data_IF_663669570805
#
_entry.id   IF_663669570805
#
_cell.length_a   1.000
_cell.length_b   1.000
_cell.length_c   1.000
_cell.angle_alpha   90.00
_cell.angle_beta   90.00
_cell.angle_gamma   90.00
#
_symmetry.space_group_name_H-M   'P 1'
#
loop_
_entity.id
_entity.type
_entity.pdbx_description
1 polymer ?
#
# COMPACT_ATOMS: atom_id res chain seq x y z
N UNK A 1 25.84 -67.27 -35.42
CA UNK A 1 26.38 -66.07 -35.26
C UNK A 1 25.08 -64.87 -35.32
N UNK A 2 24.31 -65.44 -36.34
CA UNK A 2 22.95 -63.69 -36.54
C UNK A 2 21.98 -63.99 -35.34
N UNK A 3 21.82 -65.16 -34.59
CA UNK A 3 20.29 -65.32 -33.72
C UNK A 3 20.82 -64.39 -32.97
N UNK A 4 21.93 -64.18 -32.65
CA UNK A 4 22.34 -63.27 -30.79
C UNK A 4 22.43 -61.93 -31.17
N UNK A 5 22.07 -61.76 -32.53
CA UNK A 5 22.63 -60.27 -32.71
C UNK A 5 21.23 -59.75 -33.08
N UNK A 6 20.10 -60.91 -33.74
CA UNK A 6 18.16 -60.21 -33.58
C UNK A 6 18.11 -59.87 -32.23
N UNK A 7 18.56 -61.21 -31.02
CA UNK A 7 17.95 -61.02 -30.42
C UNK A 7 18.21 -59.28 -29.02
N UNK A 8 19.61 -58.87 -29.54
CA UNK A 8 20.02 -57.62 -29.05
C UNK A 8 18.86 -56.52 -29.59
N UNK A 9 18.59 -57.04 -30.91
CA UNK A 9 18.23 -55.45 -31.52
C UNK A 9 16.70 -55.74 -30.63
N UNK A 10 16.22 -56.64 -30.91
CA UNK A 10 14.81 -57.02 -30.26
C UNK A 10 14.76 -56.25 -28.85
N UNK A 11 15.47 -56.45 -28.04
CA UNK A 11 15.77 -56.53 -26.68
C UNK A 11 15.96 -54.82 -26.78
N UNK A 12 16.91 -54.35 -27.36
CA UNK A 12 17.09 -52.83 -27.35
C UNK A 12 15.84 -52.30 -27.71
N UNK A 13 15.12 -52.65 -28.77
CA UNK A 13 13.83 -51.63 -29.59
C UNK A 13 12.95 -51.77 -28.54
N UNK A 14 12.76 -53.30 -27.87
CA UNK A 14 11.59 -53.34 -26.85
C UNK A 14 11.95 -52.40 -25.40
N UNK A 15 13.29 -52.21 -24.90
CA UNK A 15 13.42 -51.21 -24.00
C UNK A 15 12.96 -50.08 -24.21
N UNK A 16 13.25 -49.41 -25.40
CA UNK A 16 13.50 -47.85 -26.03
C UNK A 16 11.91 -48.10 -26.17
N UNK A 17 10.97 -48.81 -26.65
CA UNK A 17 9.59 -48.81 -26.59
C UNK A 17 8.89 -48.52 -25.06
N UNK A 18 9.81 -49.13 -24.53
CA UNK A 18 9.07 -48.71 -22.96
C UNK A 18 9.22 -47.74 -22.30
N UNK A 19 10.79 -47.30 -22.56
CA UNK A 19 11.30 -45.47 -22.01
C UNK A 19 10.43 -44.92 -22.60
N UNK A 20 9.78 -44.64 -23.92
CA UNK A 20 9.42 -44.11 -24.65
C UNK A 20 7.68 -43.78 -24.17
N UNK A 21 7.48 -44.65 -23.11
CA UNK A 21 5.81 -44.45 -22.58
C UNK A 21 6.23 -43.83 -20.97
N UNK A 22 7.35 -43.43 -20.63
CA UNK A 22 7.98 -42.79 -19.45
C UNK A 22 7.49 -41.42 -19.39
N UNK A 23 7.90 -40.28 -20.53
CA UNK A 23 7.66 -39.31 -20.88
C UNK A 23 5.84 -38.54 -20.81
N UNK A 24 4.88 -39.48 -21.26
CA UNK A 24 3.58 -39.40 -21.09
C UNK A 24 2.78 -39.58 -19.60
N UNK A 25 3.91 -39.95 -18.71
CA UNK A 25 3.98 -40.03 -17.08
C UNK A 25 4.29 -38.77 -16.80
N UNK A 26 4.75 -38.09 -17.70
CA UNK A 26 4.82 -36.11 -17.05
C UNK A 26 3.75 -36.32 -16.16
N UNK A 27 3.90 -36.55 -14.67
CA UNK A 27 3.33 -36.06 -13.09
C UNK A 27 2.62 -34.30 -13.74
N UNK A 28 1.32 -34.18 -13.68
CA UNK A 28 0.86 -33.01 -13.91
C UNK A 28 1.61 -31.75 -12.78
N UNK A 29 2.70 -31.06 -13.10
CA UNK A 29 3.31 -30.29 -12.11
C UNK A 29 2.07 -29.06 -12.29
N UNK A 30 1.45 -29.26 -11.73
CA UNK A 30 0.68 -28.25 -11.38
C UNK A 30 1.59 -26.68 -11.78
N UNK A 31 1.23 -25.71 -12.71
CA UNK A 31 2.36 -24.41 -13.03
C UNK A 31 2.28 -23.55 -11.70
N UNK A 32 2.96 -24.07 -10.70
CA UNK A 32 2.78 -22.93 -9.28
C UNK A 32 2.86 -21.54 -10.04
N UNK A 33 2.62 -20.74 -9.94
CA UNK A 33 2.77 -19.02 -10.40
C UNK A 33 3.52 -18.49 -9.47
N UNK A 34 4.83 -18.69 -10.44
CA UNK A 34 6.12 -17.52 -9.72
C UNK A 34 5.94 -16.58 -8.98
N UNK A 35 4.79 -15.58 -9.51
CA UNK A 35 4.12 -14.54 -8.74
C UNK A 35 2.59 -14.74 -8.07
N UNK A 36 2.44 -14.97 -7.14
CA UNK A 36 1.39 -14.37 -6.11
C UNK A 36 1.17 -13.41 -5.74
N UNK A 37 0.44 -12.06 -6.31
CA UNK A 37 -0.05 -11.27 -5.93
C UNK A 37 -0.40 -11.25 -4.52
N UNK A 38 0.34 -10.45 -3.44
CA UNK A 38 0.17 -10.20 -1.84
C UNK A 38 -1.22 -9.88 -2.20
N UNK A 39 -1.85 -10.89 -0.85
CA UNK A 39 -3.72 -10.32 -1.05
C UNK A 39 -3.17 -9.04 -0.10
N UNK A 40 -4.09 -8.31 -0.11
CA UNK A 40 -4.17 -6.84 0.98
C UNK A 40 -4.25 -7.44 2.31
N UNK A 41 -3.43 -6.91 3.12
CA UNK A 41 -3.81 -7.20 5.05
C UNK A 41 -5.11 -6.56 5.73
N UNK A 42 -5.57 -7.24 6.19
CA UNK A 42 -6.65 -7.15 7.09
C UNK A 42 -6.11 -6.13 8.35
N UNK A 43 -6.59 -5.01 8.53
CA UNK A 43 -5.79 -3.79 9.30
C UNK A 43 -6.60 -4.51 10.94
N UNK A 44 -6.13 -4.37 12.04
CA UNK A 44 -6.42 -4.27 13.15
C UNK A 44 -5.70 -3.57 14.41
N UNK A 45 -5.88 -3.70 15.10
CA UNK A 45 -5.58 -2.68 16.97
C UNK A 45 -4.06 -3.42 16.70
N UNK A 46 -3.60 -4.21 16.53
CA UNK A 46 -2.44 -5.37 16.64
C UNK A 46 -1.43 -4.76 15.56
N UNK A 47 -2.31 -5.05 14.37
CA UNK A 47 -1.12 -4.90 13.31
C UNK A 47 -0.92 -3.06 12.63
N UNK A 48 -1.92 -2.58 13.38
CA UNK A 48 -1.97 -1.13 12.67
C UNK A 48 -0.60 0.19 12.70
N UNK A 49 0.18 -0.20 13.98
CA UNK A 49 1.26 0.38 13.52
C UNK A 49 2.57 0.06 13.23
N UNK A 50 2.53 -1.36 12.84
CA UNK A 50 3.51 -2.05 12.19
C UNK A 50 3.49 -1.42 10.96
N UNK A 51 2.02 -1.45 10.75
CA UNK A 51 1.57 -1.31 8.73
C UNK A 51 2.22 0.44 8.68
N UNK A 52 2.31 1.13 9.90
CA UNK A 52 2.89 2.75 9.73
C UNK A 52 4.05 2.96 9.48
N UNK A 53 4.73 1.95 10.38
CA UNK A 53 6.11 2.20 10.47
C UNK A 53 6.78 1.91 8.88
N UNK A 54 6.15 1.52 7.70
CA UNK A 54 6.44 1.15 6.08
C UNK A 54 6.12 2.46 5.70
N UNK A 55 5.09 3.08 6.30
CA UNK A 55 4.68 4.45 5.68
C UNK A 55 6.15 6.01 5.81
N UNK A 56 6.35 6.48 5.12
CA UNK A 56 7.77 7.55 5.28
C UNK A 56 6.17 9.16 4.65
N UNK A 57 6.58 9.86 5.69
CA UNK A 57 6.01 11.27 6.09
C UNK A 57 6.56 12.25 6.19
N UNK A 58 6.49 13.74 5.78
CA UNK A 58 7.23 14.76 6.08
C UNK A 58 7.21 15.32 7.26
N UNK A 59 5.91 14.43 7.92
CA UNK A 59 5.30 15.69 9.57
C UNK A 59 5.67 14.06 10.32
N UNK A 60 5.94 14.49 11.38
CA UNK A 60 5.89 13.19 12.70
C UNK A 60 3.61 12.78 12.52
N UNK A 61 4.27 11.46 12.91
CA UNK A 61 2.77 10.81 12.85
C UNK A 61 2.64 10.52 14.61
N UNK A 62 1.66 11.66 14.89
CA UNK A 62 1.47 11.70 16.78
C UNK A 62 1.05 10.39 17.48
N UNK A 63 -0.35 10.07 16.30
CA UNK A 63 -1.47 8.94 16.60
C UNK A 63 -2.10 8.40 15.50
N UNK A 64 -2.16 7.42 15.44
CA UNK A 64 -3.15 6.36 14.70
C UNK A 64 -3.64 5.42 15.08
N UNK A 65 -5.43 5.92 15.00
CA UNK A 65 -6.23 4.82 15.79
C UNK A 65 -7.20 4.50 14.33
N UNK A 66 -6.95 2.76 14.84
CA UNK A 66 -8.31 1.97 13.95
C UNK A 66 -9.44 1.87 14.63
N UNK A 67 -10.36 2.37 13.80
CA UNK A 67 -12.33 2.19 14.82
C UNK A 67 -12.54 1.44 12.43
N UNK A 68 -12.50 -0.02 12.76
CA UNK A 68 -13.14 -0.58 11.74
C UNK A 68 -14.92 -0.07 11.20
N UNK A 69 -14.45 0.60 9.83
CA UNK A 69 -13.46 0.15 8.72
C UNK A 69 -12.54 1.50 9.04
N UNK A 70 -12.50 2.40 9.38
CA UNK A 70 -12.01 4.02 9.74
C UNK A 70 -11.08 3.89 10.30
N UNK A 71 -10.00 5.01 9.83
CA UNK A 71 -8.30 4.95 10.39
C UNK A 71 -8.47 6.43 10.55
N UNK A 72 -7.70 6.58 11.34
CA UNK A 72 -7.60 8.08 11.94
C UNK A 72 -6.18 8.37 12.07
N UNK A 73 -5.60 9.31 11.15
CA UNK A 73 -4.42 9.76 11.64
C UNK A 73 -3.89 11.11 11.65
N UNK A 74 -2.95 11.48 13.16
CA UNK A 74 -2.75 12.62 13.20
C UNK A 74 -1.66 13.15 13.14
N UNK A 75 -1.11 13.95 12.56
CA UNK A 75 0.31 14.83 12.21
C UNK A 75 0.47 15.33 13.27
N UNK A 76 1.73 15.60 13.82
CA UNK A 76 2.20 16.95 14.30
C UNK A 76 3.20 17.86 14.16
N UNK A 77 3.09 19.13 13.78
CA UNK A 77 4.05 20.22 13.56
C UNK A 77 4.49 21.02 15.38
N UNK A 78 6.04 21.38 15.35
CA UNK A 78 5.85 21.90 16.38
C UNK A 78 5.76 23.64 16.06
N UNK A 79 5.81 24.70 16.60
CA UNK A 79 5.52 25.80 16.29
C UNK A 79 6.80 26.51 15.34
N UNK A 80 7.66 26.04 15.50
CA UNK A 80 9.14 26.37 15.35
C UNK A 80 9.14 25.44 13.77
N UNK A 81 8.44 24.75 13.16
CA UNK A 81 8.64 23.86 12.14
C UNK A 81 8.29 24.84 11.10
N UNK A 82 9.15 25.05 9.79
CA UNK A 82 8.83 25.71 8.10
C UNK A 82 6.93 24.26 7.85
N UNK A 83 5.95 25.10 8.21
CA UNK A 83 5.20 24.23 6.94
C UNK A 83 4.98 24.44 5.48
N UNK A 84 5.10 23.50 4.95
CA UNK A 84 5.18 23.24 3.71
C UNK A 84 3.67 22.85 3.20
N UNK A 85 2.77 23.37 2.55
CA UNK A 85 1.50 23.30 2.07
C UNK A 85 1.19 21.48 1.20
N UNK A 86 2.63 21.79 0.58
CA UNK A 86 2.62 20.64 -0.57
C UNK A 86 2.66 19.15 0.07
N UNK A 87 4.04 19.31 0.72
CA UNK A 87 4.02 18.38 1.51
C UNK A 87 3.39 17.49 2.62
N UNK A 88 2.25 19.05 2.86
CA UNK A 88 1.27 18.32 3.88
C UNK A 88 0.08 17.39 3.16
N UNK A 89 -0.32 18.15 2.06
CA UNK A 89 -1.32 17.06 0.97
C UNK A 89 -0.72 15.94 0.48
N UNK A 90 0.65 16.07 0.25
CA UNK A 90 1.40 14.86 -0.36
C UNK A 90 1.57 13.67 0.80
N UNK A 91 1.26 13.73 2.20
CA UNK A 91 1.51 12.83 2.97
C UNK A 91 0.06 12.20 3.23
N UNK A 92 -0.84 13.46 3.26
CA UNK A 92 -2.26 12.59 3.11
C UNK A 92 -2.20 11.67 1.96
N UNK A 93 -1.69 12.16 0.72
CA UNK A 93 -2.70 11.46 -0.62
C UNK A 93 -1.38 10.02 -0.27
N UNK A 94 -0.35 10.15 -0.17
CA UNK A 94 1.04 8.88 0.14
C UNK A 94 0.12 7.90 0.98
N UNK A 95 -0.43 8.07 2.18
CA UNK A 95 -0.51 7.89 3.30
C UNK A 95 -2.16 6.85 2.89
N UNK A 96 -3.33 7.19 2.19
CA UNK A 96 -4.23 7.04 1.84
C UNK A 96 -3.99 6.26 1.06
N UNK A 97 -3.27 6.84 -0.22
CA UNK A 97 -2.93 5.26 -1.46
C UNK A 97 -2.41 4.48 -0.52
N UNK A 98 -1.45 4.27 0.08
CA UNK A 98 -0.98 2.77 0.50
C UNK A 98 -1.98 2.36 1.50
N UNK A 99 -2.64 2.97 2.42
CA UNK A 99 -3.96 2.50 3.04
C UNK A 99 -4.87 1.57 2.21
N UNK A 100 -5.16 1.89 1.04
CA UNK A 100 -6.28 1.53 0.05
C UNK A 100 -5.69 0.37 -0.49
N UNK A 101 -4.28 0.42 -1.06
CA UNK A 101 -3.47 -0.42 -2.01
C UNK A 101 -3.19 -1.46 -1.03
N UNK A 102 -2.37 -1.28 0.33
CA UNK A 102 -2.12 -2.61 1.38
C UNK A 102 -2.97 -3.26 2.15
N UNK A 103 -4.26 -2.52 1.98
CA UNK A 103 -5.13 -3.15 3.15
C UNK A 103 -6.84 -3.26 2.64
N UNK A 104 -7.38 -4.88 3.06
CA UNK A 104 -8.57 -4.85 2.10
C UNK A 104 -9.79 -4.18 3.19
N UNK A 105 -10.47 -3.65 4.04
CA UNK A 105 -11.00 -3.53 5.30
C UNK A 105 -10.79 -1.93 5.40
N UNK A 106 -9.79 -0.81 4.85
CA UNK A 106 -10.14 0.14 5.33
C UNK A 106 -11.07 0.99 4.30
N UNK A 107 -12.36 1.92 4.94
CA UNK A 107 -13.23 2.46 3.81
C UNK A 107 -12.78 3.87 4.03
N UNK A 108 -12.33 4.42 5.14
CA UNK A 108 -12.65 5.90 5.73
C UNK A 108 -11.00 6.03 6.25
N UNK A 109 -10.75 7.41 5.73
CA UNK A 109 -9.77 7.56 6.39
C UNK A 109 -9.51 9.10 6.72
N UNK A 110 -9.31 9.59 7.63
CA UNK A 110 -9.26 10.66 8.41
C UNK A 110 -7.85 11.62 8.52
N UNK A 111 -7.18 12.43 8.21
CA UNK A 111 -6.21 12.71 8.19
C UNK A 111 -6.31 14.40 9.27
N UNK A 112 -5.43 14.48 10.31
CA UNK A 112 -5.30 15.88 11.04
C UNK A 112 -4.19 16.06 11.37
N UNK A 113 -3.69 17.65 10.60
CA UNK A 113 -2.57 18.24 11.13
C UNK A 113 -2.62 19.42 12.13
N UNK A 114 -1.84 19.15 13.36
CA UNK A 114 -1.76 19.03 14.06
C UNK A 114 -0.62 20.27 15.04
N UNK A 115 -0.40 21.45 15.15
CA UNK A 115 0.47 22.39 16.12
C UNK A 115 0.55 21.89 17.52
N UNK A 116 1.57 21.59 17.88
CA UNK A 116 1.84 21.32 19.27
C UNK A 116 1.67 22.59 19.92
N UNK A 117 0.99 22.86 20.85
CA UNK A 117 1.21 24.07 22.09
C UNK A 117 2.85 23.33 22.83
N UNK A 118 3.40 24.48 23.31
CA UNK A 118 4.66 24.17 24.09
C UNK A 118 4.05 24.04 25.63
N UNK A 119 3.26 25.37 26.22
CA UNK A 119 2.95 25.56 27.46
C UNK A 119 1.64 24.99 27.98
N UNK A 120 0.16 24.38 27.01
CA UNK A 120 -0.61 23.76 28.21
C UNK A 120 -0.80 22.63 27.48
N UNK A 121 -0.13 21.58 26.54
CA UNK A 121 0.18 20.45 26.15
C UNK A 121 -1.50 19.94 25.51
N UNK A 122 -2.07 21.10 24.57
CA UNK A 122 -3.00 21.59 23.54
C UNK A 122 -2.90 21.09 22.48
N UNK A 123 -3.41 21.05 21.23
CA UNK A 123 -3.00 21.02 20.05
C UNK A 123 -3.87 21.66 19.35
N UNK A 124 -3.60 22.17 18.32
CA UNK A 124 -4.32 23.51 17.77
C UNK A 124 -4.65 22.56 16.15
N UNK A 125 -5.75 22.59 15.71
CA UNK A 125 -6.16 21.88 14.90
C UNK A 125 -5.27 23.10 13.01
N UNK A 126 -4.86 22.08 12.70
CA UNK A 126 -4.60 23.05 11.04
C UNK A 126 -5.11 22.70 9.55
N UNK A 127 -5.32 21.52 9.43
CA UNK A 127 -5.79 20.78 8.47
C UNK A 127 -6.18 19.55 9.03
N UNK A 128 -7.48 19.39 8.49
CA UNK A 128 -8.55 18.07 8.26
C UNK A 128 -8.78 17.63 7.23
N UNK A 129 -8.64 16.41 6.47
CA UNK A 129 -8.88 15.70 5.70
C UNK A 129 -9.48 14.23 5.42
N UNK A 130 -10.64 14.54 4.88
CA UNK A 130 -11.36 12.93 4.73
C UNK A 130 -11.05 12.19 3.20
N UNK A 131 -10.61 10.65 3.13
CA UNK A 131 -11.29 10.05 1.92
C UNK A 131 -11.76 9.03 2.54
N UNK A 132 -12.95 8.91 1.42
CA UNK A 132 -13.24 7.28 1.26
C UNK A 132 -13.28 6.16 0.17
N UNK A 133 -12.99 5.30 0.56
CA UNK A 133 -12.34 4.07 -0.65
C UNK A 133 -13.57 4.18 -1.87
N UNK A 134 -12.81 4.16 -3.12
CA UNK A 134 -13.64 4.61 -3.86
C UNK A 134 -13.99 2.95 -4.05
N UNK A 135 -15.31 2.78 -4.72
CA UNK A 135 -16.12 1.34 -4.72
C UNK A 135 -15.34 0.71 -6.00
N UNK A 136 -14.41 0.88 -6.47
CA UNK A 136 -13.10 0.06 -7.94
C UNK A 136 -12.98 0.92 -9.33
N UNK A 137 -11.56 0.69 -9.41
CA UNK A 137 -11.20 1.22 -11.03
C UNK A 137 -11.32 2.88 -11.14
N UNK A 138 -11.41 3.80 -9.95
CA UNK A 138 -10.71 5.18 -9.93
C UNK A 138 -9.48 4.81 -9.22
N UNK A 139 -8.95 5.20 -10.94
CA UNK A 139 -7.01 5.22 -10.55
C UNK A 139 -6.63 5.87 -9.64
N UNK A 140 -6.06 5.84 -8.87
CA UNK A 140 -5.42 6.52 -8.01
C UNK A 140 -4.60 6.43 -8.22
N UNK A 141 -4.00 7.58 -9.03
CA UNK A 141 -2.65 7.84 -9.81
C UNK A 141 -1.36 7.72 -8.63
N UNK A 142 -0.58 6.99 -8.90
CA UNK A 142 0.53 6.99 -8.07
C UNK A 142 0.83 8.05 -7.15
N UNK A 143 1.60 8.25 -6.21
CA UNK A 143 1.64 9.82 -5.33
C UNK A 143 3.19 10.21 -6.76
N UNK A 144 3.98 9.16 -6.75
CA UNK A 144 4.93 9.28 -8.06
C UNK A 144 4.17 10.57 -9.09
N UNK A 145 3.37 10.61 -9.96
CA UNK A 145 2.89 11.02 -11.15
C UNK A 145 2.02 12.57 -10.86
N UNK A 146 2.12 12.76 -9.50
CA UNK A 146 1.28 13.84 -9.00
C UNK A 146 2.27 15.01 -8.80
N UNK A 147 2.27 16.21 -9.51
CA UNK A 147 2.66 17.58 -9.56
C UNK A 147 2.61 18.24 -8.52
N UNK A 148 1.14 18.35 -8.16
CA UNK A 148 0.77 19.39 -7.50
C UNK A 148 -0.62 19.00 -6.56
N UNK A 149 -0.03 18.28 -5.74
CA UNK A 149 -0.45 17.82 -4.26
C UNK A 149 -1.81 18.65 -3.72
N UNK A 150 -1.40 19.57 -3.74
CA UNK A 150 -2.55 20.82 -2.79
C UNK A 150 -3.77 20.75 -3.83
N UNK A 151 -3.30 20.76 -4.79
CA UNK A 151 -4.71 21.13 -6.04
C UNK A 151 -4.91 19.78 -6.49
N UNK A 152 -4.58 18.80 -6.35
CA UNK A 152 -4.88 16.97 -6.42
C UNK A 152 -5.74 17.00 -5.35
N UNK A 153 -5.54 17.39 -4.08
CA UNK A 153 -6.05 16.86 -2.90
C UNK A 153 -7.42 17.65 -2.83
N UNK A 154 -7.22 19.04 -2.96
CA UNK A 154 -8.56 20.13 -2.66
C UNK A 154 -9.76 19.69 -3.68
N UNK A 155 -9.22 19.16 -5.08
CA UNK A 155 -10.60 19.34 -5.95
C UNK A 155 -11.32 17.92 -5.96
N UNK A 156 -10.71 16.80 -4.83
CA UNK A 156 -10.92 15.47 -4.92
C UNK A 156 -11.47 14.74 -3.54
N UNK A 157 -10.98 15.67 -2.51
CA UNK A 157 -11.23 14.81 -0.91
C UNK A 157 -12.04 16.23 -0.41
N UNK A 158 -12.44 15.77 0.78
CA UNK A 158 -13.31 16.97 1.68
C UNK A 158 -12.11 17.43 2.40
N UNK A 159 -11.50 18.83 2.23
CA UNK A 159 -10.71 19.40 2.89
C UNK A 159 -10.96 20.43 3.57
N UNK A 160 -10.73 20.81 5.12
CA UNK A 160 -10.98 21.92 5.96
C UNK A 160 -9.51 22.24 6.40
N UNK A 161 -8.99 23.59 5.96
CA UNK A 161 -8.12 24.27 6.10
C UNK A 161 -8.77 25.57 7.64
N UNK A 162 -8.07 25.43 8.32
CA UNK A 162 -8.34 26.35 9.38
C UNK A 162 -7.08 27.53 9.15
N UNK A 163 -8.30 28.86 9.36
CA UNK A 163 -7.65 30.02 8.91
C UNK A 163 -5.93 30.36 9.61
N UNK A 164 -5.52 29.91 10.53
CA UNK A 164 -4.19 29.95 11.30
C UNK A 164 -3.18 29.12 10.29
N UNK A 165 -3.56 28.10 9.01
CA UNK A 165 -2.50 27.03 8.55
C UNK A 165 -2.07 28.46 7.47
N UNK A 166 -2.50 29.26 6.55
CA UNK A 166 -1.87 30.28 6.18
C UNK A 166 -1.31 30.95 6.23
N UNK A 167 -0.98 31.60 7.65
CA UNK A 167 -0.23 32.16 8.54
C UNK A 167 0.94 31.46 8.39
N UNK A 168 0.91 30.04 8.61
CA UNK A 168 2.39 29.35 8.67
C UNK A 168 2.71 28.95 7.93
N UNK A 169 2.43 28.65 6.63
CA UNK A 169 2.61 28.36 5.16
C UNK A 169 3.01 29.39 4.51
N UNK A 170 3.20 30.90 4.58
CA UNK A 170 3.39 32.04 4.26
C UNK A 170 5.00 31.97 4.09
N UNK A 171 5.61 32.39 3.10
CA UNK A 171 7.20 31.97 3.21
C UNK A 171 8.42 33.26 4.34
#
# INVERSE_FOLDING_TARGET
MPRRLFVAIAMSAFLAAMLSWVPTLSWKQEDVPAFQAARPVELSEQNVVDLFTFMTTHYNIKRVKWENPSVFVDLAVSPKDRIDANRVFHDFYAVTYDLFRLTGNVEHVYFRLLEKEEVENTSKLLVAIEANRPDRAAYFVSPTDVEDYETHVKTRFPVRVEPYFYERVSP
#
